data_IF_709609686292
#
_entry.id   IF_709609686292
#
_cell.length_a   1.000
_cell.length_b   1.000
_cell.length_c   1.000
_cell.angle_alpha   90.00
_cell.angle_beta   90.00
_cell.angle_gamma   90.00
#
_symmetry.space_group_name_H-M   'P 1'
#
loop_
_entity.id
_entity.type
_entity.pdbx_description
1 polymer ?
#
# COMPACT_ATOMS: atom_id res chain seq x y z
N UNK A 1 11.35 8.29 12.03
CA UNK A 1 12.39 7.91 11.24
C UNK A 1 12.84 9.51 10.48
N UNK A 2 14.40 9.34 11.12
CA UNK A 2 15.27 10.85 10.28
C UNK A 2 15.82 10.27 9.13
N UNK A 3 15.66 11.42 7.92
CA UNK A 3 16.77 10.77 7.24
C UNK A 3 17.97 11.33 7.35
N UNK A 4 19.01 10.17 7.09
CA UNK A 4 20.51 10.61 7.01
C UNK A 4 21.29 11.79 6.27
N UNK A 5 22.02 12.09 6.31
CA UNK A 5 22.65 13.11 5.45
C UNK A 5 23.12 12.27 4.14
N UNK A 6 22.76 11.04 3.90
CA UNK A 6 23.06 10.95 2.26
C UNK A 6 21.39 10.58 1.85
N UNK A 7 20.55 10.03 2.81
CA UNK A 7 19.58 10.10 2.42
C UNK A 7 18.75 11.60 1.82
N UNK A 8 19.11 12.36 2.09
CA UNK A 8 19.03 13.87 1.87
C UNK A 8 19.58 14.45 0.77
N UNK A 9 20.97 14.00 0.32
CA UNK A 9 21.56 13.92 -0.87
C UNK A 9 21.01 13.47 -2.02
N UNK A 10 20.55 11.99 -2.15
CA UNK A 10 19.39 11.00 -2.63
C UNK A 10 18.02 11.76 -2.73
N UNK A 11 17.30 11.83 -2.27
CA UNK A 11 16.28 12.67 -2.10
C UNK A 11 16.34 14.14 -3.35
N UNK A 12 17.44 15.16 -2.98
CA UNK A 12 17.89 16.40 -3.55
C UNK A 12 17.97 16.06 -5.16
N UNK A 13 19.02 14.91 -5.22
CA UNK A 13 19.51 14.51 -6.75
C UNK A 13 18.35 14.31 -7.10
N UNK A 14 16.90 13.22 -6.60
CA UNK A 14 16.34 12.70 -7.80
C UNK A 14 15.29 13.13 -7.79
N UNK A 15 15.28 14.49 -6.79
CA UNK A 15 14.28 15.60 -7.14
C UNK A 15 14.46 16.53 -8.18
N UNK A 16 15.78 16.95 -8.01
CA UNK A 16 16.36 17.37 -9.21
C UNK A 16 15.97 17.15 -10.77
N UNK A 17 16.05 15.97 -10.53
CA UNK A 17 15.55 15.16 -12.08
C UNK A 17 14.12 15.46 -12.74
N UNK A 18 12.97 15.13 -11.63
CA UNK A 18 12.08 15.59 -11.99
C UNK A 18 11.60 17.23 -12.92
N UNK A 19 12.49 18.24 -12.12
CA UNK A 19 12.31 18.98 -12.83
C UNK A 19 10.96 19.96 -13.15
N UNK A 20 10.94 20.59 -14.50
CA UNK A 20 9.40 21.10 -14.88
C UNK A 20 8.51 20.44 -14.90
N UNK A 21 8.92 18.65 -14.31
CA UNK A 21 7.47 17.78 -14.71
C UNK A 21 6.25 17.50 -13.54
N UNK A 22 7.10 18.18 -12.18
CA UNK A 22 6.66 17.95 -10.98
C UNK A 22 4.77 17.66 -10.98
N UNK A 23 4.40 18.94 -11.61
CA UNK A 23 2.91 18.92 -11.50
C UNK A 23 2.30 17.93 -12.29
N UNK A 24 2.56 17.51 -13.71
CA UNK A 24 2.70 16.35 -14.23
C UNK A 24 2.53 14.84 -13.96
N UNK A 25 3.75 14.97 -12.79
CA UNK A 25 4.00 13.40 -12.32
C UNK A 25 2.91 13.46 -11.26
N UNK A 26 2.47 14.69 -10.35
CA UNK A 26 1.28 14.65 -9.66
C UNK A 26 0.05 14.19 -10.11
N UNK A 27 -0.26 14.40 -10.82
CA UNK A 27 -1.15 14.06 -11.43
C UNK A 27 -1.20 12.71 -12.04
N UNK A 28 -0.25 12.24 -12.59
CA UNK A 28 0.02 10.72 -13.20
C UNK A 28 -0.61 10.14 -11.80
N UNK A 29 0.56 10.30 -10.79
CA UNK A 29 -0.01 9.49 -9.47
C UNK A 29 -1.26 9.30 -8.74
N UNK A 30 -2.00 10.36 -9.17
CA UNK A 30 -3.12 10.26 -8.40
C UNK A 30 -4.22 9.63 -9.44
N UNK A 31 -3.83 9.50 -10.83
CA UNK A 31 -4.34 8.48 -11.61
C UNK A 31 -4.33 7.13 -11.27
N UNK A 32 -3.21 6.94 -11.40
CA UNK A 32 -2.76 5.44 -10.41
C UNK A 32 -3.30 5.20 -9.19
N UNK A 33 -3.10 5.98 -8.40
CA UNK A 33 -3.91 5.91 -7.20
C UNK A 33 -4.88 5.26 -7.24
N UNK A 34 -6.02 6.40 -7.46
CA UNK A 34 -7.31 6.11 -8.10
C UNK A 34 -7.79 4.74 -9.02
N UNK A 35 -6.97 4.41 -9.63
CA UNK A 35 -7.22 3.42 -10.51
C UNK A 35 -7.04 1.59 -9.63
N UNK A 36 -5.29 2.09 -8.89
CA UNK A 36 -5.22 0.66 -8.30
C UNK A 36 -5.96 0.78 -6.73
N UNK A 37 -6.19 1.77 -6.11
CA UNK A 37 -6.76 1.65 -4.75
C UNK A 37 -8.22 2.82 -5.05
N UNK A 38 -9.45 1.86 -5.57
CA UNK A 38 -10.68 2.69 -5.67
C UNK A 38 -11.50 3.18 -4.47
N UNK A 39 -11.03 2.86 -3.33
CA UNK A 39 -11.46 3.40 -2.02
C UNK A 39 -11.43 4.89 -2.26
N UNK A 40 -9.95 5.58 -2.47
CA UNK A 40 -9.41 6.29 -2.23
C UNK A 40 -10.04 7.48 -3.11
N UNK A 41 -10.96 7.15 -4.12
CA UNK A 41 -12.00 8.49 -4.96
C UNK A 41 -13.11 8.51 -3.95
N UNK A 42 -13.12 7.90 -2.67
CA UNK A 42 -14.10 8.61 -1.55
C UNK A 42 -14.09 9.97 -1.03
N UNK A 43 -13.00 10.08 -1.08
CA UNK A 43 -12.43 11.52 -0.36
C UNK A 43 -12.63 12.78 -1.64
N UNK A 44 -12.64 12.25 -2.57
CA UNK A 44 -13.25 12.86 -4.28
C UNK A 44 -14.00 13.10 -4.55
N UNK A 45 -15.36 12.94 -3.64
CA UNK A 45 -16.64 13.46 -4.37
C UNK A 45 -17.34 14.36 -5.40
N UNK A 46 -16.05 15.11 -5.21
CA UNK A 46 -16.72 16.36 -5.91
C UNK A 46 -15.44 16.92 -7.25
N UNK A 47 -14.96 15.90 -7.18
CA UNK A 47 -14.05 16.06 -8.26
C UNK A 47 -14.60 14.96 -9.76
N UNK A 48 -14.65 15.59 -10.94
CA UNK A 48 -14.65 15.05 -12.13
C UNK A 48 -12.70 14.53 -12.17
N UNK A 49 -12.96 12.79 -11.82
CA UNK A 49 -11.96 11.85 -12.16
C UNK A 49 -11.65 10.97 -13.06
N UNK A 50 -11.94 11.92 -14.30
CA UNK A 50 -12.03 11.13 -15.60
C UNK A 50 -10.51 11.72 -16.19
N UNK A 51 -9.96 10.63 -16.88
CA UNK A 51 -8.70 10.68 -17.22
C UNK A 51 -8.13 12.34 -17.82
N UNK A 52 -7.19 13.35 -17.65
CA UNK A 52 -6.52 14.23 -18.33
C UNK A 52 -7.23 15.56 -17.37
N UNK A 53 -8.44 15.29 -16.35
CA UNK A 53 -9.44 16.25 -15.93
C UNK A 53 -8.50 17.15 -15.19
N UNK A 54 -9.13 18.59 -15.24
CA UNK A 54 -8.48 20.20 -14.79
C UNK A 54 -8.56 19.62 -13.70
N UNK A 55 -9.44 19.38 -12.59
CA UNK A 55 -9.29 19.17 -11.17
C UNK A 55 -7.70 17.96 -10.80
N UNK A 56 -8.01 17.08 -11.36
CA UNK A 56 -7.10 16.17 -10.77
C UNK A 56 -5.56 16.57 -11.45
N UNK A 57 -5.24 17.45 -12.31
CA UNK A 57 -4.10 18.29 -12.38
C UNK A 57 -3.74 19.00 -11.54
N UNK A 58 -5.31 19.90 -11.25
CA UNK A 58 -4.72 21.14 -10.73
C UNK A 58 -4.28 20.65 -9.34
N UNK A 59 -5.17 19.34 -8.34
CA UNK A 59 -4.63 18.97 -7.56
C UNK A 59 -3.54 18.14 -7.43
N UNK A 60 -2.64 17.47 -8.68
CA UNK A 60 -1.53 17.05 -8.63
C UNK A 60 -0.43 18.32 -8.32
N UNK A 61 -0.53 18.75 -9.33
CA UNK A 61 -0.14 19.91 -9.17
C UNK A 61 0.41 20.97 -7.54
N UNK A 62 -0.74 20.95 -6.56
CA UNK A 62 -0.94 21.42 -4.99
C UNK A 62 0.24 20.42 -4.67
N UNK A 63 0.14 19.23 -4.53
CA UNK A 63 0.67 18.06 -3.89
C UNK A 63 2.27 18.17 -4.65
N UNK A 64 2.40 18.33 -5.67
CA UNK A 64 4.07 18.23 -6.11
C UNK A 64 4.48 19.36 -5.55
N UNK A 65 3.79 20.80 -5.63
CA UNK A 65 4.32 21.55 -4.38
C UNK A 65 5.01 21.44 -3.38
N UNK A 66 3.96 20.95 -2.91
CA UNK A 66 3.91 20.43 -1.35
C UNK A 66 5.52 19.34 -1.64
N UNK A 67 5.44 18.72 -1.97
CA UNK A 67 6.69 18.11 -1.98
C UNK A 67 7.85 18.18 -2.14
N UNK A 68 7.95 19.55 -3.15
CA UNK A 68 8.91 20.27 -3.33
C UNK A 68 9.66 21.00 -2.53
N UNK A 69 8.46 21.47 -1.55
CA UNK A 69 8.53 22.49 -0.32
C UNK A 69 9.26 21.76 0.81
N UNK A 70 8.76 20.18 0.60
CA UNK A 70 9.36 19.15 1.65
C UNK A 70 11.36 19.20 1.00
N UNK A 71 11.41 18.91 0.34
CA UNK A 71 12.51 18.81 -0.53
C UNK A 71 13.68 19.93 -0.07
N UNK A 72 13.05 20.73 -0.32
CA UNK A 72 13.93 21.93 0.29
C UNK A 72 14.20 22.24 1.73
N UNK A 73 12.95 21.87 2.44
CA UNK A 73 13.29 22.21 4.00
C UNK A 73 13.13 20.20 4.95
N UNK A 74 13.82 19.28 4.06
CA UNK A 74 14.52 18.17 4.60
C UNK A 74 15.06 18.20 5.99
N UNK A 75 15.44 19.00 6.41
CA UNK A 75 15.87 19.03 7.52
C UNK A 75 15.23 19.95 8.84
N UNK A 76 13.75 20.26 8.45
CA UNK A 76 12.75 21.06 9.55
C UNK A 76 11.05 20.41 8.34
N UNK A 77 10.89 19.13 8.28
CA UNK A 77 9.77 18.94 7.58
C UNK A 77 8.59 19.04 8.39
N UNK A 78 8.09 18.82 9.68
CA UNK A 78 7.80 19.71 11.06
C UNK A 78 7.18 20.94 10.37
N UNK A 79 7.82 21.87 10.64
CA UNK A 79 7.67 23.27 10.26
C UNK A 79 7.17 23.65 9.06
N UNK A 80 7.97 23.06 8.03
CA UNK A 80 8.01 23.36 6.62
C UNK A 80 6.21 22.68 5.74
N UNK A 81 5.65 21.64 6.85
CA UNK A 81 4.71 20.80 6.41
C UNK A 81 3.22 21.61 7.22
N UNK A 82 3.87 22.16 8.51
CA UNK A 82 2.76 22.40 9.56
C UNK A 82 1.45 22.75 8.92
N UNK A 83 1.34 23.53 7.80
CA UNK A 83 -0.10 24.02 7.18
C UNK A 83 -0.83 22.77 7.00
N UNK A 84 0.18 22.29 5.87
CA UNK A 84 -0.73 20.77 5.34
C UNK A 84 -1.36 20.01 6.55
N UNK A 85 -0.45 19.76 7.09
CA UNK A 85 -0.56 18.54 8.67
C UNK A 85 -1.98 19.33 9.67
N UNK A 86 -2.06 20.38 9.64
CA UNK A 86 -3.24 21.04 10.11
C UNK A 86 -4.47 20.67 9.47
N UNK A 87 -4.84 21.31 8.26
CA UNK A 87 -5.48 21.20 7.46
C UNK A 87 -5.74 19.51 6.81
N UNK A 88 -5.24 18.42 7.06
CA UNK A 88 -5.31 17.08 6.86
C UNK A 88 -6.26 16.59 8.31
N UNK A 89 -5.19 17.14 9.37
CA UNK A 89 -5.74 16.66 10.87
C UNK A 89 -7.08 16.98 11.30
N UNK A 90 -7.51 18.04 11.17
CA UNK A 90 -8.49 19.16 11.36
C UNK A 90 -9.80 19.38 10.45
N UNK A 91 -9.06 19.59 9.42
CA UNK A 91 -10.71 19.28 8.13
C UNK A 91 -10.69 18.35 6.84
N UNK A 92 -9.38 18.17 6.40
CA UNK A 92 -10.17 16.99 5.60
C UNK A 92 -10.03 15.72 5.97
N UNK A 93 -9.27 14.93 7.00
CA UNK A 93 -9.17 13.94 8.01
C UNK A 93 -9.40 12.73 7.22
N UNK A 94 -8.23 12.78 6.66
CA UNK A 94 -8.30 11.35 5.11
C UNK A 94 -7.87 10.59 6.40
N UNK A 95 -8.07 9.42 6.22
CA UNK A 95 -7.71 8.09 7.11
C UNK A 95 -6.18 7.76 6.70
N UNK A 96 -5.20 7.87 7.61
CA UNK A 96 -3.48 7.69 7.74
C UNK A 96 -3.02 6.47 7.09
N UNK A 97 -4.42 5.46 6.92
CA UNK A 97 -4.23 4.18 6.25
C UNK A 97 -3.65 4.90 4.47
N UNK A 98 -4.38 5.84 4.17
CA UNK A 98 -3.93 6.05 2.92
C UNK A 98 -2.52 6.85 2.81
N UNK A 99 -1.94 7.07 3.54
CA UNK A 99 -0.81 7.34 3.67
C UNK A 99 0.03 6.33 3.98
N UNK A 100 0.08 4.88 4.56
CA UNK A 100 0.73 4.14 5.15
C UNK A 100 1.78 3.33 4.61
N UNK A 101 2.65 3.39 5.26
CA UNK A 101 3.74 2.29 4.51
C UNK A 101 3.68 1.18 5.32
N UNK A 102 3.94 -0.43 4.85
CA UNK A 102 3.97 -1.45 5.97
C UNK A 102 5.44 -2.16 6.38
N UNK A 103 6.19 -1.74 5.02
CA UNK A 103 7.41 -1.92 5.21
C UNK A 103 8.10 -1.48 4.84
N UNK A 104 9.14 0.04 5.79
CA UNK A 104 9.62 1.28 5.69
C UNK A 104 11.15 0.50 6.07
N UNK A 105 10.85 -0.89 6.28
CA UNK A 105 12.41 -0.91 7.03
C UNK A 105 13.07 -2.70 6.46
N UNK A 106 12.50 -2.63 5.17
CA UNK A 106 12.90 -3.95 4.04
C UNK A 106 13.03 -3.26 3.34
N UNK A 107 14.62 -3.95 2.69
CA UNK A 107 14.94 -2.94 1.34
C UNK A 107 14.29 -4.01 0.42
N UNK A 108 13.08 -3.19 -0.08
CA UNK A 108 12.37 -3.79 -1.60
C UNK A 108 12.69 -3.88 -3.05
N UNK A 109 14.26 -3.71 -2.96
CA UNK A 109 14.61 -4.31 -4.51
C UNK A 109 14.23 -5.32 -4.59
N UNK A 110 14.36 -5.82 -6.11
CA UNK A 110 14.47 -7.22 -6.84
C UNK A 110 15.38 -8.07 -6.27
N UNK A 111 15.08 -8.88 -5.74
CA UNK A 111 15.77 -10.15 -4.91
C UNK A 111 16.34 -10.31 -3.88
N UNK A 112 15.70 -9.21 -3.01
CA UNK A 112 16.29 -8.54 -1.73
C UNK A 112 15.74 -10.04 -0.63
N UNK A 113 16.82 -10.34 0.17
CA UNK A 113 16.51 -11.23 0.93
C UNK A 113 15.93 -11.34 2.11
N UNK A 114 15.20 -9.87 2.41
CA UNK A 114 14.30 -9.91 3.20
C UNK A 114 13.12 -9.94 2.73
N UNK A 115 12.52 -9.45 1.20
CA UNK A 115 11.59 -9.99 0.70
C UNK A 115 11.35 -11.63 0.64
N UNK A 116 12.38 -11.88 0.19
CA UNK A 116 12.51 -13.48 -0.34
C UNK A 116 11.74 -14.34 1.78
N UNK A 117 12.46 -13.86 2.61
CA UNK A 117 12.69 -14.00 3.88
C UNK A 117 11.37 -14.24 4.43
N UNK A 118 10.62 -12.90 4.25
CA UNK A 118 9.27 -12.88 3.94
C UNK A 118 8.21 -13.83 3.56
N UNK A 119 8.47 -13.74 2.05
CA UNK A 119 7.64 -14.36 1.38
C UNK A 119 7.52 -16.21 1.47
N UNK A 120 8.62 -16.25 2.27
CA UNK A 120 8.61 -18.03 2.51
C UNK A 120 8.14 -18.01 3.84
N UNK A 121 8.18 -17.14 5.02
CA UNK A 121 6.81 -17.13 6.10
C UNK A 121 5.65 -16.90 5.81
N UNK A 122 5.03 -16.43 4.59
CA UNK A 122 3.92 -16.49 4.32
C UNK A 122 3.04 -17.62 3.60
N UNK A 123 4.02 -17.81 2.69
CA UNK A 123 4.03 -19.43 2.29
C UNK A 123 3.80 -20.41 3.15
N UNK A 124 4.74 -20.67 4.47
CA UNK A 124 4.86 -21.34 5.39
C UNK A 124 3.19 -21.37 5.98
N UNK A 125 3.03 -20.06 6.43
CA UNK A 125 1.21 -19.68 7.26
C UNK A 125 0.44 -20.70 6.02
N UNK A 126 0.47 -20.24 4.90
CA UNK A 126 -0.69 -20.37 3.57
C UNK A 126 -0.35 -22.34 3.73
N UNK A 127 0.83 -22.74 3.87
CA UNK A 127 0.69 -24.32 3.73
C UNK A 127 0.19 -24.83 5.22
N UNK A 128 0.30 -24.32 6.41
CA UNK A 128 0.01 -24.38 7.70
C UNK A 128 -1.87 -24.36 7.56
N UNK A 129 -2.23 -23.23 6.66
CA UNK A 129 -3.60 -23.10 6.80
C UNK A 129 -4.36 -24.09 5.79
N UNK A 130 -3.87 -24.92 4.27
CA UNK A 130 -4.40 -25.77 3.53
C UNK A 130 -4.53 -26.91 4.23
N UNK A 131 -3.42 -27.46 5.19
CA UNK A 131 -3.38 -28.33 6.55
C UNK A 131 -4.42 -28.38 6.89
N UNK A 132 -4.87 -27.24 7.50
CA UNK A 132 -6.56 -27.28 8.74
C UNK A 132 -7.23 -26.21 8.08
N UNK A 133 -7.85 -26.87 6.78
CA UNK A 133 -9.00 -26.46 6.22
C UNK A 133 -10.30 -26.38 6.65
N UNK A 134 -10.55 -27.46 7.81
CA UNK A 134 -11.74 -27.36 8.45
C UNK A 134 -11.42 -26.70 9.79
N UNK A 135 -10.52 -26.05 10.61
CA UNK A 135 -10.38 -25.55 11.65
C UNK A 135 -8.69 -24.40 10.88
N UNK A 136 -9.28 -23.73 10.30
CA UNK A 136 -8.62 -22.22 10.31
C UNK A 136 -8.20 -21.04 11.50
N UNK A 137 -9.32 -21.16 11.95
CA UNK A 137 -9.30 -20.23 13.07
C UNK A 137 -8.54 -20.30 13.95
N UNK A 138 -8.24 -21.66 14.55
CA UNK A 138 -7.52 -22.56 15.40
C UNK A 138 -6.19 -22.63 14.71
N UNK A 139 -5.51 -23.09 13.73
CA UNK A 139 -4.74 -22.76 12.78
C UNK A 139 -3.80 -21.79 12.88
N UNK A 140 -4.64 -20.54 12.36
CA UNK A 140 -3.86 -19.31 12.37
C UNK A 140 -4.49 -18.71 14.01
N UNK A 141 -4.38 -18.66 14.46
CA UNK A 141 -4.88 -17.89 15.71
C UNK A 141 -4.12 -16.57 16.25
N UNK A 142 -2.50 -17.15 16.36
CA UNK A 142 -1.84 -16.29 16.55
C UNK A 142 -1.30 -15.88 15.68
N UNK A 143 -1.55 -15.47 14.47
CA UNK A 143 -1.12 -14.63 13.35
C UNK A 143 -2.29 -14.19 13.09
N UNK A 144 -3.75 -14.18 13.29
CA UNK A 144 -4.54 -12.98 13.74
C UNK A 144 -3.72 -11.91 14.89
N UNK A 145 -3.78 -12.60 15.81
CA UNK A 145 -3.48 -11.61 17.14
C UNK A 145 -2.24 -10.94 16.77
N UNK A 146 -1.17 -11.50 15.83
CA UNK A 146 -0.26 -10.60 15.56
C UNK A 146 -0.79 -9.57 14.52
N UNK A 147 -1.58 -9.54 13.58
CA UNK A 147 -1.76 -8.73 13.07
C UNK A 147 -3.09 -7.72 13.37
N UNK A 148 -3.71 -8.46 14.20
CA UNK A 148 -4.78 -7.52 14.55
C UNK A 148 -4.17 -6.55 16.12
N UNK A 149 -3.15 -7.29 16.38
CA UNK A 149 -2.86 -6.56 18.01
C UNK A 149 -1.39 -5.78 17.43
N UNK A 150 -0.47 -6.47 16.61
CA UNK A 150 0.98 -5.88 16.74
C UNK A 150 1.18 -4.81 15.76
N UNK A 151 0.75 -5.51 14.67
CA UNK A 151 1.24 -4.99 12.78
C UNK A 151 -0.02 -3.78 12.85
N UNK A 152 -1.24 -4.37 12.56
CA UNK A 152 -2.09 -3.12 12.23
C UNK A 152 -2.53 -3.20 11.15
N UNK A 153 -2.36 -4.08 10.28
CA UNK A 153 -2.35 -4.34 9.04
C UNK A 153 -3.65 -3.79 8.37
N UNK A 154 -3.90 -2.86 7.65
CA UNK A 154 -5.22 -2.56 7.09
C UNK A 154 -5.94 -3.76 6.44
N UNK A 155 -7.08 -4.15 7.14
CA UNK A 155 -7.73 -5.47 6.28
C UNK A 155 -8.02 -5.39 5.02
N UNK A 156 -8.10 -4.21 3.98
CA UNK A 156 -8.01 -4.00 2.61
C UNK A 156 -6.76 -4.56 2.12
N UNK A 157 -5.59 -4.45 2.67
CA UNK A 157 -3.93 -5.14 2.29
C UNK A 157 -4.61 -6.61 2.11
N UNK A 158 -5.18 -7.15 3.05
CA UNK A 158 -5.15 -8.91 2.32
C UNK A 158 -5.62 -9.08 1.28
N UNK A 159 -6.88 -8.31 0.71
CA UNK A 159 -7.14 -8.41 -0.84
C UNK A 159 -5.95 -8.43 -1.60
N UNK A 160 -5.44 -7.20 -1.69
CA UNK A 160 -4.34 -6.94 -2.45
C UNK A 160 -3.02 -8.33 -2.67
N UNK A 161 -2.79 -9.16 -1.50
CA UNK A 161 -2.18 -10.02 -1.78
C UNK A 161 -2.80 -10.96 -2.12
N UNK A 162 -4.10 -11.13 -1.75
CA UNK A 162 -4.70 -12.61 -2.38
C UNK A 162 -4.81 -12.51 -3.80
N UNK A 163 -4.98 -11.23 -4.24
CA UNK A 163 -5.22 -11.03 -5.56
C UNK A 163 -3.80 -11.61 -6.26
N UNK A 164 -2.63 -10.77 -5.76
CA UNK A 164 -1.21 -11.07 -6.21
C UNK A 164 -1.15 -12.52 -6.04
N UNK A 165 -1.32 -13.14 -4.82
CA UNK A 165 -1.34 -14.77 -5.08
C UNK A 165 -1.89 -15.54 -6.21
N UNK A 166 -2.88 -15.18 -6.17
CA UNK A 166 -3.53 -15.95 -7.83
C UNK A 166 -2.95 -15.57 -8.89
N UNK A 167 -2.75 -14.07 -9.21
CA UNK A 167 -2.02 -14.07 -10.65
C UNK A 167 -0.37 -14.53 -10.41
N UNK A 168 0.14 -14.94 -9.34
CA UNK A 168 1.46 -15.77 -9.31
C UNK A 168 1.01 -17.59 -9.50
N UNK A 169 0.24 -17.73 -8.73
CA UNK A 169 -0.37 -19.14 -9.23
C UNK A 169 -0.78 -19.74 -10.49
N UNK A 170 -1.62 -18.46 -11.21
CA UNK A 170 -1.90 -18.59 -12.36
C UNK A 170 -0.46 -18.47 -13.55
N UNK A 171 0.16 -17.60 -13.52
CA UNK A 171 1.69 -17.97 -13.86
C UNK A 171 2.34 -18.88 -14.17
N UNK A 172 2.36 -19.61 -12.85
CA UNK A 172 3.16 -21.08 -12.68
C UNK A 172 2.19 -22.11 -13.00
N UNK A 173 1.32 -22.09 -12.68
CA UNK A 173 0.58 -23.38 -12.75
C UNK A 173 -0.70 -23.40 -14.31
N UNK A 174 0.22 -23.00 -15.17
CA UNK A 174 -0.77 -22.95 -16.78
C UNK A 174 -1.88 -24.15 -16.88
N UNK A 175 -1.58 -25.21 -16.74
CA UNK A 175 -2.26 -26.60 -16.67
C UNK A 175 -3.27 -26.66 -16.08
N UNK A 176 -2.84 -26.00 -14.82
CA UNK A 176 -4.13 -26.40 -13.03
C UNK A 176 -4.75 -25.55 -13.11
N UNK A 177 -4.22 -23.98 -13.38
CA UNK A 177 -5.07 -22.85 -12.66
C UNK A 177 -6.25 -22.37 -13.72
N UNK A 178 -7.21 -23.91 -13.70
CA UNK A 178 -8.94 -23.91 -14.51
C UNK A 178 -9.43 -22.83 -13.51
N UNK A 179 -10.23 -22.54 -14.39
CA UNK A 179 -11.53 -21.71 -13.78
C UNK A 179 -12.45 -21.87 -12.48
N UNK A 180 -12.20 -23.26 -12.24
CA UNK A 180 -12.82 -24.24 -10.67
C UNK A 180 -11.45 -23.78 -9.87
N UNK A 181 -10.28 -24.10 -9.97
CA UNK A 181 -9.73 -23.96 -9.28
C UNK A 181 -9.44 -22.38 -8.95
N UNK A 182 -9.13 -21.83 -9.83
CA UNK A 182 -9.30 -19.62 -9.90
C UNK A 182 -10.49 -19.48 -8.51
N UNK A 183 -12.02 -20.19 -8.88
CA UNK A 183 -12.49 -19.69 -7.73
C UNK A 183 -12.64 -20.43 -6.38
N UNK A 184 -12.34 -21.62 -6.63
CA UNK A 184 -11.79 -22.30 -5.21
C UNK A 184 -10.37 -21.77 -4.36
N UNK A 185 -9.10 -21.29 -5.42
CA UNK A 185 -8.53 -20.72 -4.24
C UNK A 185 -8.44 -18.96 -3.87
N UNK A 186 -9.76 -18.30 -5.15
CA UNK A 186 -9.98 -17.20 -4.51
C UNK A 186 -10.84 -16.94 -2.85
N UNK A 187 -11.86 -17.92 -2.70
CA UNK A 187 -13.02 -18.47 -2.03
C UNK A 187 -12.02 -18.58 -0.78
N UNK A 188 -10.65 -19.31 -0.74
CA UNK A 188 -10.02 -19.78 0.20
C UNK A 188 -9.27 -18.58 0.96
N UNK A 189 -8.03 -18.11 -0.09
CA UNK A 189 -7.90 -17.00 0.41
C UNK A 189 -8.68 -15.74 1.16
N UNK A 190 -9.70 -15.47 0.60
CA UNK A 190 -10.90 -14.88 1.32
C UNK A 190 -10.93 -15.01 2.92
N UNK A 191 -11.12 -16.73 2.84
CA UNK A 191 -11.48 -16.95 3.99
C UNK A 191 -10.04 -17.17 5.38
N UNK A 192 -8.85 -17.15 4.60
CA UNK A 192 -8.37 -16.70 5.49
C UNK A 192 -7.92 -15.22 6.04
N UNK A 193 -8.15 -14.78 4.59
CA UNK A 193 -8.08 -13.20 5.17
C UNK A 193 -9.11 -12.82 5.65
N UNK A 194 -10.20 -13.64 6.12
CA UNK A 194 -11.59 -13.14 7.03
C UNK A 194 -10.77 -13.48 8.68
N UNK A 195 -9.93 -14.40 8.81
CA UNK A 195 -9.66 -15.26 9.41
C UNK A 195 -8.66 -14.26 11.00
N UNK A 196 -7.50 -13.98 9.52
CA UNK A 196 -6.66 -13.19 10.10
C UNK A 196 -7.21 -11.52 10.49
N UNK A 197 -8.33 -11.37 10.34
CA UNK A 197 -9.07 -9.97 10.51
C UNK A 197 -9.77 -9.95 11.48
N UNK A 198 -9.81 -11.17 11.89
CA UNK A 198 -11.62 -11.62 12.97
C UNK A 198 -11.27 -10.73 14.12
N UNK A 199 -9.60 -10.49 14.88
CA UNK A 199 -9.55 -10.22 15.96
C UNK A 199 -9.26 -8.61 16.06
N UNK A 200 -9.67 -8.24 15.03
CA UNK A 200 -9.57 -6.61 14.79
C UNK A 200 -10.52 -5.76 15.31
N UNK A 201 -11.37 -6.21 15.80
CA UNK A 201 -12.32 -5.16 16.62
C UNK A 201 -13.19 -6.39 17.79
#
# INVERSE_FOLDING_TARGET
MVLSAADKGNVKAAWGKVGGHAAEYGAEALERMFLSFPTTKTYFPHFDLSHGSAQVKGHGAKVAAALTKAVEHLDDLPGALSELSDLHAHKLRVDPVNFKTYFPHFDLSHGSAQVKGHGAKVAAALTKAVEHLDDLPGALSELSDLHAHKLRVDPVNFKLLSHSLLVTLASHLPSDFTPAVHASLDKFLANVSTVLTSKYR
#
